data_IF_948221550630
#
_entry.id   IF_948221550630
#
_cell.length_a   1.000
_cell.length_b   1.000
_cell.length_c   1.000
_cell.angle_alpha   90.00
_cell.angle_beta   90.00
_cell.angle_gamma   90.00
#
_symmetry.space_group_name_H-M   'P 1'
#
loop_
_entity.id
_entity.type
_entity.pdbx_description
1 polymer ?
#
# COMPACT_ATOMS: atom_id res chain seq x y z
N UNK A 1 10.58 -19.50 11.33
CA UNK A 1 9.36 -18.10 12.18
C UNK A 1 8.78 -18.28 10.95
N UNK A 2 7.56 -18.17 12.05
CA UNK A 2 6.04 -17.87 11.05
C UNK A 2 5.56 -16.78 10.65
N UNK A 3 4.93 -16.47 9.60
CA UNK A 3 4.30 -15.54 8.70
C UNK A 3 3.82 -14.58 9.75
N UNK A 4 2.83 -14.79 10.28
CA UNK A 4 2.46 -14.02 11.45
C UNK A 4 3.45 -12.93 12.67
N UNK A 5 4.75 -14.04 13.38
CA UNK A 5 5.93 -13.43 13.18
C UNK A 5 6.49 -12.23 12.69
N UNK A 6 7.13 -13.05 11.72
CA UNK A 6 7.55 -12.57 10.41
C UNK A 6 7.06 -10.76 9.98
N UNK A 7 5.48 -11.50 9.84
CA UNK A 7 4.89 -10.08 9.40
C UNK A 7 5.30 -8.50 10.74
N UNK A 8 4.35 -9.15 11.66
CA UNK A 8 4.34 -8.18 12.84
C UNK A 8 5.63 -7.63 13.00
N UNK A 9 6.96 -8.26 12.96
CA UNK A 9 8.16 -7.65 12.98
C UNK A 9 8.28 -6.78 12.03
N UNK A 10 8.17 -7.23 10.86
CA UNK A 10 8.10 -6.01 9.47
C UNK A 10 7.77 -4.92 9.83
N UNK A 11 6.26 -4.80 10.43
CA UNK A 11 5.16 -4.02 10.40
C UNK A 11 5.76 -3.28 11.93
N UNK A 12 6.35 -3.66 12.79
CA UNK A 12 6.74 -3.01 13.55
C UNK A 12 8.04 -2.63 13.79
N UNK A 13 9.26 -3.00 12.89
CA UNK A 13 10.86 -2.03 13.42
C UNK A 13 10.99 -1.35 11.32
N UNK A 14 10.42 -1.97 10.53
CA UNK A 14 10.66 -1.57 9.75
C UNK A 14 9.37 -0.53 8.91
N UNK A 15 8.13 -0.72 8.80
CA UNK A 15 7.18 -0.12 8.45
C UNK A 15 7.25 1.27 9.12
N UNK A 16 7.59 1.43 10.12
CA UNK A 16 7.42 2.72 11.02
C UNK A 16 8.64 3.67 10.27
N UNK A 17 10.32 3.46 9.80
CA UNK A 17 11.00 3.68 9.62
C UNK A 17 10.46 4.72 7.93
N UNK A 18 9.87 2.97 7.19
CA UNK A 18 9.64 3.70 5.71
C UNK A 18 8.49 4.58 5.26
N UNK A 19 7.51 4.99 6.38
CA UNK A 19 6.80 5.64 6.23
C UNK A 19 6.35 6.85 7.08
N UNK A 20 7.55 7.23 7.57
CA UNK A 20 8.19 8.31 8.25
C UNK A 20 8.19 9.65 7.18
N UNK A 21 6.76 10.49 7.83
CA UNK A 21 6.54 12.18 6.81
C UNK A 21 5.51 11.43 5.40
N UNK A 22 5.31 10.03 5.59
CA UNK A 22 4.82 9.76 4.61
C UNK A 22 3.36 10.81 4.50
N UNK A 23 2.23 11.09 5.70
CA UNK A 23 1.49 12.08 5.38
C UNK A 23 1.87 12.89 4.62
N UNK A 24 2.73 13.75 4.28
CA UNK A 24 3.62 14.62 3.02
C UNK A 24 3.98 14.60 1.87
N UNK A 25 4.86 13.69 2.13
CA UNK A 25 5.04 13.29 0.44
C UNK A 25 4.33 11.74 -0.31
N UNK A 26 3.68 11.43 0.68
CA UNK A 26 3.22 9.79 -0.19
C UNK A 26 2.09 9.76 -0.73
N UNK A 27 1.87 10.67 -1.50
CA UNK A 27 1.23 11.17 -2.69
C UNK A 27 2.10 10.14 -3.86
N UNK A 28 3.17 10.25 -3.99
CA UNK A 28 3.97 9.74 -4.74
C UNK A 28 4.58 8.26 -4.79
N UNK A 29 4.83 7.90 -5.74
CA UNK A 29 5.45 6.00 -5.62
C UNK A 29 6.74 6.22 -5.80
N UNK A 30 7.62 5.78 -4.38
CA UNK A 30 9.07 5.89 -4.32
C UNK A 30 9.27 4.25 -4.75
N UNK A 31 10.08 4.09 -5.81
CA UNK A 31 10.88 2.99 -5.65
C UNK A 31 11.69 2.61 -5.05
N UNK A 32 12.42 2.93 -4.18
CA UNK A 32 13.31 2.75 -3.05
C UNK A 32 12.44 1.86 -2.11
N UNK A 33 11.60 2.59 -1.64
CA UNK A 33 10.99 2.18 -0.83
C UNK A 33 9.97 0.53 -0.82
N UNK A 34 9.46 0.59 -2.16
CA UNK A 34 9.08 -0.91 -2.52
C UNK A 34 10.25 -2.03 -2.28
N UNK A 35 11.69 -1.55 -2.86
CA UNK A 35 12.80 -2.63 -2.88
C UNK A 35 12.52 -2.83 -1.44
N UNK A 36 12.98 -1.95 -0.30
CA UNK A 36 13.01 -2.53 0.80
C UNK A 36 11.91 -3.64 1.01
N UNK A 37 10.52 -3.46 0.56
CA UNK A 37 9.11 -4.12 1.12
C UNK A 37 9.68 -5.76 0.34
N UNK A 38 9.74 -5.46 -0.87
CA UNK A 38 10.14 -7.17 -2.34
C UNK A 38 11.57 -7.37 -1.28
N UNK A 39 12.26 -7.12 -0.77
CA UNK A 39 13.46 -7.41 -0.18
C UNK A 39 13.14 -8.18 1.08
N UNK A 40 12.79 -7.68 2.28
CA UNK A 40 12.05 -8.55 2.94
C UNK A 40 11.35 -9.58 2.93
N UNK A 41 10.08 -9.30 1.29
CA UNK A 41 9.72 -9.97 1.11
C UNK A 41 9.91 -11.73 0.80
N UNK A 42 10.99 -11.59 -0.21
CA UNK A 42 11.95 -12.58 -0.94
C UNK A 42 13.20 -13.19 0.35
N UNK A 43 13.44 -12.64 1.68
CA UNK A 43 13.96 -13.26 2.64
C UNK A 43 13.22 -13.95 3.25
N UNK A 44 11.98 -13.86 3.44
CA UNK A 44 11.14 -14.60 4.25
C UNK A 44 9.97 -15.54 3.21
N UNK A 45 10.24 -15.64 2.08
CA UNK A 45 10.26 -16.76 1.20
C UNK A 45 11.38 -17.73 1.15
N UNK A 46 12.55 -17.28 1.15
CA UNK A 46 13.87 -17.87 1.06
C UNK A 46 13.91 -17.98 -0.66
N UNK A 47 13.21 -17.22 -1.42
CA UNK A 47 13.89 -16.61 -2.80
C UNK A 47 15.38 -15.89 -3.11
N UNK A 48 15.44 -16.27 -4.69
CA UNK A 48 16.52 -15.52 -5.41
C UNK A 48 16.09 -14.22 -5.23
N UNK A 49 17.35 -13.01 -5.03
CA UNK A 49 17.04 -12.02 -5.47
C UNK A 49 16.33 -11.70 -6.99
N UNK A 50 16.64 -12.58 -8.00
CA UNK A 50 15.87 -12.46 -9.25
C UNK A 50 14.70 -12.77 -9.14
N UNK A 51 14.00 -13.40 -8.00
CA UNK A 51 12.90 -13.85 -8.28
C UNK A 51 11.86 -12.60 -8.68
N UNK A 52 10.81 -13.14 -9.51
CA UNK A 52 9.72 -11.50 -9.79
C UNK A 52 9.26 -11.13 -8.84
N UNK A 53 9.28 -9.63 -8.15
CA UNK A 53 8.60 -9.16 -7.63
C UNK A 53 7.09 -9.05 -7.67
N UNK A 54 6.55 -9.24 -8.47
CA UNK A 54 4.98 -9.73 -8.98
C UNK A 54 4.56 -10.94 -8.07
N UNK A 55 5.26 -11.92 -7.97
CA UNK A 55 4.91 -13.27 -7.90
C UNK A 55 5.13 -13.60 -6.36
N UNK A 56 6.31 -12.71 -5.85
CA UNK A 56 6.30 -12.46 -4.41
C UNK A 56 5.50 -11.91 -3.65
N UNK A 57 5.04 -10.84 -4.59
CA UNK A 57 4.32 -9.77 -3.76
C UNK A 57 2.57 -10.73 -3.40
N UNK A 58 2.21 -11.52 -4.63
CA UNK A 58 1.34 -12.16 -4.82
C UNK A 58 1.12 -13.49 -3.48
N UNK A 59 2.31 -14.17 -3.16
CA UNK A 59 2.48 -15.14 -2.43
C UNK A 59 2.36 -14.39 -0.84
N UNK A 60 3.11 -13.48 -0.55
CA UNK A 60 2.59 -13.19 0.54
C UNK A 60 1.58 -12.38 0.98
N UNK A 61 0.90 -11.68 -0.13
CA UNK A 61 -0.61 -11.00 0.37
C UNK A 61 -0.38 -9.43 0.79
N UNK A 62 0.84 -9.00 1.08
CA UNK A 62 1.03 -7.81 1.72
C UNK A 62 0.53 -6.65 1.07
N UNK A 63 -0.05 -5.90 1.80
CA UNK A 63 -0.43 -4.40 1.02
C UNK A 63 0.70 -3.89 0.54
N UNK A 64 0.64 -3.33 -0.07
CA UNK A 64 2.61 -2.72 -1.05
C UNK A 64 2.62 -1.18 -0.21
N UNK A 65 3.62 -1.02 0.04
CA UNK A 65 4.31 0.16 0.85
C UNK A 65 3.59 1.47 0.05
N UNK A 66 2.83 1.80 -1.12
CA UNK A 66 2.25 2.96 -1.64
C UNK A 66 0.69 3.14 -1.39
N UNK A 67 0.33 1.85 -1.23
CA UNK A 67 -0.84 1.60 -0.58
C UNK A 67 -0.93 2.11 1.19
N UNK A 68 0.02 1.70 1.65
CA UNK A 68 0.62 2.17 2.65
C UNK A 68 0.57 3.96 3.37
N UNK A 69 1.52 4.22 2.54
CA UNK A 69 1.81 5.65 2.28
C UNK A 69 0.49 6.48 2.25
N UNK A 70 -0.50 5.89 0.96
CA UNK A 70 -1.61 6.62 0.66
C UNK A 70 -2.53 6.39 2.14
N UNK A 71 -2.14 5.61 3.14
CA UNK A 71 -3.21 5.12 4.22
C UNK A 71 -2.95 6.17 5.53
N UNK A 72 -1.36 7.01 5.54
CA UNK A 72 -0.89 7.84 6.48
C UNK A 72 -0.94 9.37 5.72
N UNK A 73 -0.97 9.46 4.37
CA UNK A 73 -1.83 10.86 3.82
C UNK A 73 -3.08 10.91 4.23
N UNK A 74 -4.24 10.01 3.82
CA UNK A 74 -5.53 10.09 3.94
C UNK A 74 -6.02 10.56 5.95
N UNK A 75 -4.72 9.38 7.07
CA UNK A 75 -5.12 9.86 8.20
C UNK A 75 -4.32 10.98 8.65
N UNK A 76 -3.62 11.59 7.92
CA UNK A 76 -3.33 12.99 7.87
C UNK A 76 -4.41 14.01 7.53
N UNK A 77 -4.71 13.78 6.40
CA UNK A 77 -5.96 14.65 5.83
C UNK A 77 -7.29 14.53 6.78
N UNK A 78 -7.49 13.39 7.47
CA UNK A 78 -8.90 12.69 8.31
C UNK A 78 -8.67 13.76 9.56
N UNK A 79 -7.54 14.08 10.08
CA UNK A 79 -7.16 14.48 11.19
C UNK A 79 -6.75 16.44 10.74
N UNK A 80 -6.57 16.49 9.94
CA UNK A 80 -6.53 18.09 9.16
C UNK A 80 -8.23 18.59 9.19
N UNK A 81 -8.88 17.98 8.80
CA UNK A 81 -10.49 18.06 8.63
C UNK A 81 -10.93 18.10 10.15
N UNK A 82 -10.84 17.21 10.94
CA UNK A 82 -11.09 17.13 12.46
C UNK A 82 -10.59 18.25 13.16
N UNK A 83 -9.51 19.11 13.23
CA UNK A 83 -8.83 19.57 13.82
C UNK A 83 -9.96 21.14 13.87
N UNK A 84 -9.47 21.64 15.14
CA UNK A 84 -9.97 22.95 15.83
C UNK A 84 -9.37 24.18 14.78
N UNK A 85 -10.29 25.43 14.47
CA UNK A 85 -9.74 26.41 14.19
C UNK A 85 -8.67 27.25 14.55
N UNK A 86 -8.75 26.91 16.05
CA UNK A 86 -7.89 27.68 16.86
C UNK A 86 -6.30 27.41 16.67
N UNK A 87 -6.01 25.81 16.20
CA UNK A 87 -4.59 25.48 16.22
C UNK A 87 -4.00 26.05 14.61
N UNK A 88 -2.39 26.32 14.92
CA UNK A 88 -2.00 27.37 13.59
C UNK A 88 -1.91 25.90 12.05
N UNK A 89 -1.59 24.80 12.61
CA UNK A 89 -1.90 23.44 11.79
C UNK A 89 -3.07 23.81 10.89
N UNK A 90 -3.99 24.02 11.51
CA UNK A 90 -5.27 24.37 10.51
C UNK A 90 -5.37 25.59 10.02
N UNK A 91 -5.10 26.46 10.39
CA UNK A 91 -4.91 27.70 9.35
C UNK A 91 -4.20 27.90 8.46
N UNK A 92 -2.91 26.85 8.90
CA UNK A 92 -1.94 26.56 7.41
C UNK A 92 -2.53 25.99 6.01
N UNK A 93 -3.36 24.94 6.75
CA UNK A 93 -4.11 23.94 5.93
C UNK A 93 -5.47 24.92 5.30
N UNK A 94 -6.13 25.71 5.80
CA UNK A 94 -6.84 26.59 5.40
C UNK A 94 -6.41 27.50 4.39
N UNK A 95 -4.69 27.94 4.48
CA UNK A 95 -4.26 29.00 3.35
C UNK A 95 -3.79 27.78 2.12
N UNK A 96 -3.62 26.60 2.64
CA UNK A 96 -3.08 25.67 1.60
C UNK A 96 -4.48 25.25 0.83
N UNK A 97 -5.49 25.01 0.98
CA UNK A 97 -6.97 25.24 0.15
C UNK A 97 -6.77 26.60 -0.81
N UNK A 98 -6.70 27.48 -0.79
CA UNK A 98 -6.42 28.29 -1.59
C UNK A 98 -5.41 28.23 -2.63
N UNK A 99 -4.50 27.68 -2.58
CA UNK A 99 -3.33 27.79 -3.52
C UNK A 99 -4.08 26.80 -4.53
N UNK A 100 -3.46 26.80 -5.63
CA UNK A 100 -4.06 26.30 -6.84
C UNK A 100 -2.62 25.61 -6.91
N UNK A 101 -2.91 23.50 -6.97
CA UNK A 101 -2.21 22.55 -7.26
C UNK A 101 -1.09 22.23 -5.62
N UNK A 102 -2.14 22.55 -4.76
CA UNK A 102 -1.90 22.28 -3.28
C UNK A 102 -1.76 20.88 -2.60
N UNK A 103 -1.18 20.13 -2.05
CA UNK A 103 -1.00 19.37 -1.22
C UNK A 103 -2.50 18.43 -0.94
N UNK A 104 -3.68 19.67 -0.81
CA UNK A 104 -4.73 19.16 -0.86
C UNK A 104 -5.97 18.76 -2.04
N UNK A 105 -4.91 19.41 -3.06
CA UNK A 105 -5.76 18.89 -4.23
C UNK A 105 -5.58 17.75 -5.22
N UNK A 106 -3.71 17.54 -4.28
CA UNK A 106 -4.01 15.74 -5.23
C UNK A 106 -4.63 14.46 -3.96
N UNK A 107 -4.66 15.68 -2.50
CA UNK A 107 -5.34 14.68 -1.96
C UNK A 107 -6.78 14.35 -2.18
N UNK A 108 -7.70 15.67 -2.81
CA UNK A 108 -9.05 15.68 -3.39
C UNK A 108 -9.11 14.47 -4.41
N UNK A 109 -7.54 14.92 -5.42
CA UNK A 109 -7.73 13.66 -6.88
C UNK A 109 -7.30 12.57 -6.22
N UNK A 110 -7.07 11.87 -5.18
CA UNK A 110 -7.16 10.51 -4.39
C UNK A 110 -7.81 9.97 -3.83
N UNK A 111 -9.00 10.85 -3.66
CA UNK A 111 -10.52 10.51 -3.26
C UNK A 111 -11.55 10.41 -4.34
N UNK A 112 -10.98 11.39 -5.33
CA UNK A 112 -11.45 10.78 -7.09
C UNK A 112 -11.61 9.94 -7.11
N UNK A 113 -10.05 9.15 -7.55
CA UNK A 113 -9.43 8.38 -8.19
C UNK A 113 -10.09 6.65 -7.87
N UNK A 114 -9.99 6.99 -6.45
CA UNK A 114 -10.90 5.92 -5.16
C UNK A 114 -12.47 5.82 -5.12
N UNK A 115 -13.33 6.62 -5.81
CA UNK A 115 -14.48 6.98 -6.09
C UNK A 115 -15.23 6.92 -4.68
N UNK A 116 -14.53 7.89 -3.69
CA UNK A 116 -14.66 7.88 -2.34
C UNK A 116 -15.00 9.02 -1.54
N UNK A 117 -15.51 10.30 -2.46
CA UNK A 117 -15.54 11.54 -1.98
C UNK A 117 -16.63 12.13 -1.06
N UNK A 118 -17.41 10.99 -1.10
CA UNK A 118 -18.51 11.06 0.00
C UNK A 118 -17.77 10.81 1.55
N UNK A 119 -16.77 10.37 1.63
CA UNK A 119 -16.12 10.49 2.87
C UNK A 119 -15.20 11.96 3.71
N UNK A 120 -15.51 12.65 2.32
CA UNK A 120 -15.07 13.89 3.02
C UNK A 120 -16.12 15.17 3.58
N UNK A 121 -16.96 14.28 3.55
CA UNK A 121 -18.01 15.39 4.32
C UNK A 121 -18.13 15.71 6.25
N UNK A 122 -18.23 15.98 6.55
CA UNK A 122 -18.03 16.20 8.36
C UNK A 122 -19.22 15.26 8.90
N UNK A 123 -18.49 14.70 10.08
CA UNK A 123 -19.47 13.78 10.83
C UNK A 123 -18.85 12.39 10.65
N UNK A 124 -18.29 12.15 10.14
CA UNK A 124 -17.95 10.88 9.52
C UNK A 124 -17.09 9.96 10.78
N UNK A 125 -17.49 9.14 11.23
CA UNK A 125 -16.59 8.03 11.74
C UNK A 125 -15.55 7.80 12.01
N UNK A 126 -14.26 8.42 12.60
CA UNK A 126 -12.95 7.76 12.38
C UNK A 126 -12.99 6.22 11.76
N UNK A 127 -13.35 5.18 12.80
CA UNK A 127 -13.73 4.18 12.26
C UNK A 127 -13.96 3.52 10.94
N UNK A 128 -15.34 3.97 10.47
CA UNK A 128 -15.91 3.84 9.00
C UNK A 128 -15.26 4.56 7.66
N UNK A 129 -14.63 5.40 8.45
CA UNK A 129 -13.42 5.83 7.72
C UNK A 129 -12.01 5.12 7.15
N UNK A 130 -11.33 4.74 8.02
CA UNK A 130 -10.49 4.06 7.98
C UNK A 130 -11.13 2.93 7.32
N UNK A 131 -11.76 2.01 7.75
CA UNK A 131 -12.37 0.49 7.40
C UNK A 131 -12.72 0.71 5.34
N UNK A 132 -13.38 1.88 5.04
CA UNK A 132 -13.63 1.82 3.69
C UNK A 132 -12.07 2.49 3.08
N UNK A 133 -11.60 2.82 3.75
CA UNK A 133 -10.18 3.81 3.02
C UNK A 133 -9.19 2.37 2.80
N UNK A 134 -9.20 1.50 3.71
CA UNK A 134 -7.86 0.29 3.60
C UNK A 134 -8.75 -0.50 2.19
N UNK A 135 -10.18 -0.81 2.75
CA UNK A 135 -10.94 -1.48 1.47
C UNK A 135 -10.75 -1.63 0.01
N UNK A 136 -10.63 0.37 -0.23
CA UNK A 136 -10.66 0.51 -1.83
C UNK A 136 -8.74 0.22 -1.85
N UNK A 137 -8.12 0.75 -1.04
CA UNK A 137 -6.99 0.95 -1.28
C UNK A 137 -6.39 -0.72 -1.39
N UNK A 138 -7.00 -1.47 -0.96
CA UNK A 138 -6.89 -3.07 -1.04
C UNK A 138 -7.31 -3.49 -2.49
N UNK A 139 -8.76 -2.87 -2.90
CA UNK A 139 -8.64 -3.64 -4.25
C UNK A 139 -8.24 -2.96 -5.30
N UNK A 140 -7.06 -1.57 -5.10
CA UNK A 140 -7.12 -1.11 -6.08
C UNK A 140 -5.31 -1.82 -5.86
N UNK A 141 -4.92 -2.14 -5.01
CA UNK A 141 -3.43 -2.66 -4.79
C UNK A 141 -3.74 -4.25 -5.62
N UNK A 142 -4.86 -4.61 -5.89
CA UNK A 142 -4.88 -6.18 -6.34
C UNK A 142 -4.82 -6.02 -7.57
N UNK A 143 -5.61 -4.99 -7.62
CA UNK A 143 -6.06 -4.32 -9.79
C UNK A 143 -4.55 -4.00 -9.92
N UNK A 144 -3.77 -3.46 -9.69
CA UNK A 144 -2.43 -3.47 -10.04
C UNK A 144 -1.35 -4.37 -9.66
N UNK A 145 -1.88 -5.37 -9.18
CA UNK A 145 -1.12 -6.72 -8.95
C UNK A 145 -1.34 -7.17 -9.90
N UNK A 146 -3.05 -7.27 -10.29
CA UNK A 146 -3.09 -8.39 -11.87
C UNK A 146 -2.81 -7.71 -13.02
N UNK A 147 -3.14 -6.34 -13.42
CA UNK A 147 -2.33 -5.79 -14.30
C UNK A 147 -1.14 -6.43 -14.64
N UNK A 148 -0.43 -6.35 -13.89
CA UNK A 148 1.41 -6.45 -13.22
C UNK A 148 1.54 -7.98 -14.12
N UNK A 149 0.49 -9.18 -13.46
CA UNK A 149 0.80 -10.08 -13.60
C UNK A 149 0.14 -10.98 -14.91
N UNK A 150 -1.00 -9.76 -15.73
CA UNK A 150 -1.24 -9.64 -17.26
C UNK A 150 -0.69 -9.11 -18.57
N UNK A 151 0.52 -8.69 -18.05
CA UNK A 151 1.41 -7.89 -18.58
C UNK A 151 2.12 -8.31 -19.85
N UNK A 152 1.46 -8.99 -20.35
CA UNK A 152 2.39 -10.15 -21.31
C UNK A 152 3.23 -8.95 -22.68
N UNK A 153 2.76 -8.04 -22.94
CA UNK A 153 2.60 -6.98 -24.43
C UNK A 153 4.23 -5.89 -24.01
N UNK A 154 4.47 -5.71 -22.32
CA UNK A 154 5.90 -4.92 -21.84
C UNK A 154 6.69 -5.57 -22.06
N UNK A 155 6.78 -6.95 -22.50
CA UNK A 155 8.53 -7.56 -22.64
C UNK A 155 8.86 -7.90 -24.01
N UNK A 156 9.60 -8.24 -24.93
CA UNK A 156 9.55 -8.97 -25.72
C UNK A 156 10.07 -10.37 -25.75
N UNK A 157 10.22 -10.89 -24.78
CA UNK A 157 9.78 -12.35 -24.61
C UNK A 157 9.03 -12.53 -23.47
N UNK A 158 7.69 -12.30 -23.31
CA UNK A 158 6.41 -12.07 -22.86
C UNK A 158 6.58 -11.64 -21.34
N UNK A 159 5.73 -12.02 -20.21
CA UNK A 159 5.70 -12.23 -18.94
C UNK A 159 5.83 -13.87 -18.59
N UNK A 160 6.79 -13.79 -17.63
CA UNK A 160 7.15 -15.02 -17.44
C UNK A 160 6.82 -15.86 -16.42
N UNK A 161 5.99 -15.51 -16.22
CA UNK A 161 4.86 -15.95 -14.90
C UNK A 161 3.42 -16.45 -15.49
N UNK A 162 3.47 -17.32 -16.66
CA UNK A 162 2.34 -17.56 -17.65
C UNK A 162 1.89 -18.96 -16.67
N UNK A 163 2.48 -19.55 -15.84
CA UNK A 163 1.95 -20.71 -14.90
C UNK A 163 1.64 -20.56 -13.80
N UNK A 164 2.11 -19.50 -12.86
CA UNK A 164 1.80 -18.94 -11.69
C UNK A 164 0.38 -18.41 -11.62
N UNK A 165 0.45 -17.55 -12.72
CA UNK A 165 -1.35 -16.98 -13.23
C UNK A 165 -2.58 -17.96 -12.85
N UNK A 166 -2.30 -19.13 -13.47
CA UNK A 166 -3.45 -19.99 -13.70
C UNK A 166 -3.17 -20.55 -12.48
N UNK A 167 -2.64 -20.43 -10.96
CA UNK A 167 -3.14 -20.96 -10.05
C UNK A 167 -3.01 -20.05 -9.52
N UNK A 168 -2.31 -18.58 -9.00
CA UNK A 168 -3.11 -17.43 -8.23
C UNK A 168 -4.06 -16.46 -8.64
N UNK A 169 -5.18 -16.65 -8.31
CA UNK A 169 -6.06 -16.00 -8.27
C UNK A 169 -6.14 -14.24 -7.64
N UNK A 170 -6.02 -14.73 -6.25
CA UNK A 170 -5.90 -13.57 -5.10
C UNK A 170 -4.99 -12.97 -4.87
N UNK A 171 -5.04 -11.73 -4.33
CA UNK A 171 -3.94 -10.95 -3.48
C UNK A 171 -3.65 -11.36 -2.25
N UNK A 172 -3.36 -12.52 -1.26
CA UNK A 172 -3.68 -13.20 -0.26
C UNK A 172 -2.25 -13.49 -0.03
N UNK A 173 -1.86 -14.13 1.06
CA UNK A 173 -0.64 -15.48 1.22
C UNK A 173 -1.17 -16.49 1.11
N UNK A 174 -0.53 -17.25 0.47
CA UNK A 174 -0.51 -18.80 0.14
C UNK A 174 -0.46 -19.53 1.56
N UNK A 175 -0.74 -20.82 1.23
CA UNK A 175 -1.01 -21.88 2.32
C UNK A 175 0.04 -22.37 2.89
N UNK A 176 1.13 -22.30 1.88
CA UNK A 176 2.57 -22.95 1.72
C UNK A 176 3.43 -21.95 2.84
N UNK A 177 3.06 -20.56 2.51
CA UNK A 177 3.66 -19.17 3.71
C UNK A 177 3.11 -19.41 4.95
N UNK A 178 1.81 -19.78 4.81
CA UNK A 178 0.86 -19.44 6.59
C UNK A 178 2.01 -20.71 7.35
N UNK A 179 1.41 -22.18 6.62
CA UNK A 179 2.11 -22.74 7.55
C UNK A 179 3.71 -22.88 7.73
N UNK A 180 3.79 -23.06 9.00
CA UNK A 180 5.52 -23.12 9.62
C UNK A 180 5.99 -24.38 9.05
N UNK A 181 6.50 -24.44 7.81
CA UNK A 181 7.45 -25.11 7.31
C UNK A 181 8.90 -24.36 6.98
N UNK A 182 9.81 -25.79 7.13
CA UNK A 182 11.26 -25.32 6.96
C UNK A 182 11.66 -24.32 5.56
N UNK A 183 12.63 -23.51 5.87
CA UNK A 183 13.05 -23.36 4.45
C UNK A 183 13.47 -23.44 3.29
N UNK A 184 13.83 -24.30 3.81
CA UNK A 184 14.52 -25.19 2.48
C UNK A 184 13.56 -26.34 1.79
N UNK A 185 12.23 -26.61 2.16
CA UNK A 185 10.84 -27.04 2.30
C UNK A 185 9.73 -26.29 1.53
N UNK A 186 10.46 -24.82 1.24
CA UNK A 186 9.32 -23.65 0.90
C UNK A 186 9.85 -23.32 -0.74
#
# INVERSE_FOLDING_TARGET
>A
MTYQVFTKLYESLVQPILLYGASIWGLTEHRLINNVQNRASKIFLGVTKLTSNTAVQGDLGWLSCHAKQRLEVLRFFYKLENSDNSRTFYKIHLWSKRKRRSWNFNVIKLFRNMSVEHLMQPGISKELFFKVIKSKLRILDEQLWFTKLWNDNSNVNGNKLRLYRRYKKDLQPEHYVTNAMPRHLR
#
